data_IF_912097583136
#
_entry.id   IF_912097583136
#
_cell.length_a   1.000
_cell.length_b   1.000
_cell.length_c   1.000
_cell.angle_alpha   90.00
_cell.angle_beta   90.00
_cell.angle_gamma   90.00
#
_symmetry.space_group_name_H-M   'P 1'
#
loop_
_entity.id
_entity.type
_entity.pdbx_description
1 polymer ?
#
# COMPACT_ATOMS: atom_id res chain seq x y z
N UNK A 1 -10.60 4.29 -14.36
CA UNK A 1 -10.33 3.43 -15.38
C UNK A 1 -9.13 2.35 -14.82
N UNK A 2 -9.49 1.08 -14.46
CA UNK A 2 -8.50 0.42 -13.80
C UNK A 2 -6.65 0.13 -14.26
N UNK A 3 -6.29 0.28 -13.34
CA UNK A 3 -5.08 -0.11 -13.20
C UNK A 3 -4.86 -1.38 -14.00
N UNK A 4 -5.48 -2.40 -13.82
CA UNK A 4 -5.05 -3.78 -13.81
C UNK A 4 -5.32 -3.61 -15.66
N UNK A 5 -6.50 -2.89 -16.66
CA UNK A 5 -6.63 -2.73 -18.13
C UNK A 5 -5.11 -1.82 -18.46
N UNK A 6 -4.65 -0.95 -17.77
CA UNK A 6 -3.37 0.09 -18.60
C UNK A 6 -2.22 -0.64 -18.31
N UNK A 7 -1.88 -1.59 -17.72
CA UNK A 7 -0.57 -2.48 -17.33
C UNK A 7 -0.04 -1.51 -16.55
N UNK A 8 -0.13 -1.04 -15.55
CA UNK A 8 0.41 -0.03 -14.32
C UNK A 8 0.81 -0.70 -13.33
N UNK A 9 1.90 -0.20 -12.79
CA UNK A 9 2.52 -0.94 -11.54
C UNK A 9 1.59 -0.75 -10.88
N UNK A 10 0.58 -1.38 -9.48
CA UNK A 10 0.29 -1.05 -8.69
C UNK A 10 0.53 -1.85 -7.56
N UNK A 11 0.48 -1.27 -6.53
CA UNK A 11 1.22 -1.89 -4.72
C UNK A 11 -0.48 -1.42 -3.79
N UNK A 12 -0.67 -2.69 -2.92
CA UNK A 12 -1.15 -2.00 -2.04
C UNK A 12 -0.26 -2.03 -0.76
N UNK A 13 -0.23 -1.72 0.05
CA UNK A 13 0.19 -1.47 1.86
C UNK A 13 -0.56 -1.02 2.84
N UNK A 14 -0.50 -1.69 4.03
CA UNK A 14 -1.38 -1.68 5.13
C UNK A 14 -1.53 -0.37 5.44
N UNK A 15 -1.98 0.73 5.88
CA UNK A 15 -2.65 1.79 5.93
C UNK A 15 -3.40 2.49 7.66
N UNK A 16 -3.46 1.60 8.19
CA UNK A 16 -4.12 1.26 9.34
C UNK A 16 -5.22 0.31 9.41
N UNK A 17 -6.24 0.91 10.84
CA UNK A 17 -7.15 0.12 11.09
C UNK A 17 -8.33 1.53 10.96
N UNK A 18 -9.64 0.62 10.25
CA UNK A 18 -10.84 1.89 10.53
C UNK A 18 -11.88 1.58 11.18
N UNK A 19 -12.55 2.44 11.42
CA UNK A 19 -13.61 2.17 11.88
C UNK A 19 -14.31 0.49 12.49
N UNK A 20 -14.47 -0.13 13.74
CA UNK A 20 -14.37 -1.59 13.50
C UNK A 20 -13.53 -2.36 14.15
N UNK A 21 -12.21 -1.84 13.92
CA UNK A 21 -11.06 -2.20 13.92
C UNK A 21 -10.56 -2.95 12.26
N UNK A 22 -11.42 -2.69 11.59
CA UNK A 22 -11.30 -3.59 10.02
C UNK A 22 -9.73 -3.06 9.25
N UNK A 23 -8.89 -3.77 8.46
CA UNK A 23 -7.52 -3.30 7.95
C UNK A 23 -8.09 -2.22 6.97
N UNK A 24 -7.38 -1.11 6.85
CA UNK A 24 -6.96 -0.64 5.84
C UNK A 24 -6.16 -0.56 4.88
N UNK A 25 -5.95 -0.48 3.64
CA UNK A 25 -5.07 -0.38 2.47
C UNK A 25 -4.78 0.93 1.71
N UNK A 26 -3.63 1.04 2.01
CA UNK A 26 -3.41 1.84 0.84
C UNK A 26 -2.93 1.55 -0.70
N UNK A 27 -3.70 2.17 -1.53
CA UNK A 27 -3.46 1.83 -3.00
C UNK A 27 -2.18 2.33 -3.75
N UNK A 28 -1.03 2.27 -4.19
CA UNK A 28 -0.20 3.27 -4.72
C UNK A 28 -0.22 2.63 -6.19
N UNK A 29 -0.07 3.70 -6.78
CA UNK A 29 -0.45 3.22 -8.30
C UNK A 29 0.73 4.04 -9.14
N UNK A 30 1.99 3.51 -9.75
CA UNK A 30 2.98 4.20 -10.26
C UNK A 30 2.84 4.42 -11.68
N UNK A 31 3.85 5.25 -12.40
CA UNK A 31 3.63 4.94 -13.76
C UNK A 31 4.92 4.01 -14.40
N UNK A 32 4.53 3.53 -15.87
CA UNK A 32 5.36 2.84 -16.25
C UNK A 32 6.79 2.79 -16.14
N UNK A 33 7.12 1.95 -15.25
CA UNK A 33 8.89 1.17 -15.33
C UNK A 33 8.88 2.10 -13.41
N UNK A 34 8.03 2.20 -12.71
CA UNK A 34 8.66 3.56 -11.77
C UNK A 34 8.22 2.48 -10.57
N UNK A 35 8.24 1.00 -10.51
CA UNK A 35 8.37 0.12 -9.33
C UNK A 35 9.25 0.57 -8.23
N UNK A 36 10.55 1.34 -8.83
CA UNK A 36 11.37 1.13 -7.99
C UNK A 36 10.94 2.59 -6.92
N UNK A 37 10.37 3.28 -7.47
CA UNK A 37 10.08 4.64 -6.84
C UNK A 37 8.89 3.99 -6.14
N UNK A 38 7.51 3.39 -6.40
CA UNK A 38 7.16 3.05 -5.75
C UNK A 38 7.04 2.09 -4.34
N UNK A 39 8.47 1.37 -4.93
CA UNK A 39 9.17 0.85 -3.85
C UNK A 39 9.51 1.38 -2.24
N UNK A 40 10.28 2.35 -2.84
CA UNK A 40 10.62 3.84 -2.18
C UNK A 40 9.58 4.02 -1.20
N UNK A 41 8.84 4.94 -1.95
CA UNK A 41 7.69 5.21 -1.16
C UNK A 41 6.85 5.05 -0.44
N UNK A 42 6.55 3.26 -0.67
CA UNK A 42 5.79 2.40 0.27
C UNK A 42 7.10 2.27 1.69
N UNK A 43 8.34 1.82 1.48
CA UNK A 43 9.49 1.85 2.40
C UNK A 43 9.34 2.88 2.85
N UNK A 44 8.97 4.27 2.59
CA UNK A 44 9.29 5.48 3.29
C UNK A 44 8.01 5.49 4.89
N UNK A 45 6.78 4.83 3.87
CA UNK A 45 5.67 4.68 4.61
C UNK A 45 5.66 4.16 5.33
N UNK A 46 5.98 2.97 5.12
CA UNK A 46 6.73 1.67 6.93
C UNK A 46 7.66 2.29 7.35
N UNK A 47 8.31 2.93 7.09
CA UNK A 47 9.26 3.08 8.28
C UNK A 47 8.75 4.74 9.12
N UNK A 48 7.55 5.19 8.54
CA UNK A 48 6.96 6.40 9.30
C UNK A 48 5.76 5.69 10.14
N UNK A 49 5.43 4.57 9.72
CA UNK A 49 4.31 3.23 10.22
C UNK A 49 4.28 2.43 10.73
N UNK A 50 4.05 2.08 11.98
CA UNK A 50 4.18 0.46 12.98
C UNK A 50 2.48 -0.59 12.21
N UNK A 51 2.23 0.12 11.24
CA UNK A 51 1.02 -0.54 10.53
C UNK A 51 1.58 -2.49 10.13
N UNK A 52 2.45 -2.03 9.78
CA UNK A 52 2.72 -3.27 9.17
C UNK A 52 3.02 -4.62 10.28
N UNK A 53 3.30 -3.79 11.35
CA UNK A 53 3.83 -5.01 12.75
C UNK A 53 2.44 -5.18 13.17
N UNK A 54 1.33 -4.83 12.67
CA UNK A 54 -0.18 -5.07 13.61
C UNK A 54 -0.82 -6.10 13.15
N UNK A 55 -0.89 -7.18 13.12
CA UNK A 55 -1.66 -8.41 12.96
C UNK A 55 -3.28 -8.98 13.59
N UNK A 56 -4.23 -8.75 12.77
CA UNK A 56 -5.80 -9.08 13.01
C UNK A 56 -5.54 -10.01 14.49
N UNK A 57 -6.47 -9.70 15.66
CA UNK A 57 -6.67 -10.90 16.16
C UNK A 57 -7.40 -12.04 15.71
N UNK A 58 -7.11 -13.02 16.14
CA UNK A 58 -7.58 -14.26 15.52
C UNK A 58 -9.22 -14.31 15.68
#
# INVERSE_FOLDING_TARGET
LSTSLAGLPGMSVPAGFGANGLPVGLQIIGNYFEEARMLQIAHAFQQATDWHHRQPAA
#
